data_IF_027386311091
#
_entry.id   IF_027386311091
#
_cell.length_a   1.000
_cell.length_b   1.000
_cell.length_c   1.000
_cell.angle_alpha   90.00
_cell.angle_beta   90.00
_cell.angle_gamma   90.00
#
_symmetry.space_group_name_H-M   'P 1'
#
loop_
_entity.id
_entity.type
_entity.pdbx_description
1 polymer ?
#
# COMPACT_ATOMS: atom_id res chain seq x y z
N UNK A 1 38.77 5.23 59.17
CA UNK A 1 37.53 5.86 59.30
C UNK A 1 37.66 5.63 57.40
N UNK A 2 36.88 4.66 56.72
CA UNK A 2 36.49 4.78 55.52
C UNK A 2 35.22 5.47 54.66
N UNK A 3 35.55 6.48 53.93
CA UNK A 3 35.40 7.53 53.28
C UNK A 3 34.28 6.46 52.05
N UNK A 4 32.95 6.55 52.08
CA UNK A 4 32.04 5.73 51.03
C UNK A 4 31.55 6.73 50.07
N UNK A 5 31.88 6.23 48.69
CA UNK A 5 31.87 7.37 47.76
C UNK A 5 30.39 6.89 46.98
N UNK A 6 29.75 7.35 47.06
CA UNK A 6 28.16 7.31 46.91
C UNK A 6 27.98 7.75 45.58
N UNK A 7 28.24 7.55 44.20
CA UNK A 7 28.39 7.65 43.09
C UNK A 7 27.12 7.68 42.55
N UNK A 8 26.55 8.94 41.99
CA UNK A 8 25.14 9.05 41.86
C UNK A 8 25.10 9.09 40.52
N UNK A 9 25.22 7.97 39.71
CA UNK A 9 24.61 7.97 38.17
C UNK A 9 23.11 8.62 37.97
N UNK A 10 23.30 10.25 37.29
CA UNK A 10 22.02 10.45 37.09
C UNK A 10 21.75 10.23 35.43
N UNK A 11 20.38 9.48 35.53
CA UNK A 11 20.31 8.34 34.39
C UNK A 11 19.29 9.86 33.37
N UNK A 12 19.81 10.51 32.29
CA UNK A 12 19.00 10.96 31.52
C UNK A 12 18.15 10.86 30.88
N UNK A 13 16.85 10.94 30.98
CA UNK A 13 16.16 9.92 30.23
C UNK A 13 15.52 10.65 29.02
N UNK A 14 15.99 10.86 27.58
CA UNK A 14 15.62 11.37 26.68
C UNK A 14 14.34 10.66 26.16
N UNK A 15 13.24 11.50 26.21
CA UNK A 15 11.82 10.75 25.59
C UNK A 15 11.87 11.38 24.37
N UNK A 16 11.87 10.28 23.38
CA UNK A 16 11.58 11.13 21.86
C UNK A 16 10.29 10.69 21.78
N UNK A 17 9.79 12.11 20.86
CA UNK A 17 8.39 11.86 21.45
C UNK A 17 7.96 11.97 19.67
N UNK A 18 7.98 10.55 19.55
CA UNK A 18 7.54 10.05 17.73
C UNK A 18 6.48 11.51 17.57
N UNK A 19 6.65 12.09 16.78
CA UNK A 19 5.43 12.63 16.21
C UNK A 19 5.19 11.79 15.06
N UNK A 20 3.53 11.77 15.11
CA UNK A 20 2.93 10.89 13.78
C UNK A 20 3.36 11.94 12.84
N UNK A 21 3.86 11.27 11.79
CA UNK A 21 4.25 11.32 10.19
C UNK A 21 2.92 11.81 9.85
N UNK A 22 2.53 13.14 9.69
CA UNK A 22 0.82 13.76 9.11
C UNK A 22 1.20 12.77 7.36
N UNK A 23 0.51 11.69 7.62
CA UNK A 23 0.13 10.63 6.73
C UNK A 23 -0.75 11.88 5.68
N UNK A 24 0.14 12.43 4.74
CA UNK A 24 -0.97 12.78 3.44
C UNK A 24 -1.52 11.75 3.08
N UNK A 25 -2.79 11.27 2.93
CA UNK A 25 -3.82 10.48 2.68
C UNK A 25 -3.86 10.50 1.33
N UNK A 26 -2.52 10.15 0.53
CA UNK A 26 -2.44 9.91 -0.65
C UNK A 26 -2.78 8.72 -1.16
N UNK A 27 -3.88 8.76 -2.37
CA UNK A 27 -4.62 7.39 -2.80
C UNK A 27 -3.24 6.87 -3.62
N UNK A 28 -3.37 5.45 -2.64
CA UNK A 28 -2.02 5.02 -3.28
C UNK A 28 -2.58 4.15 -4.38
N UNK A 29 -2.02 4.21 -5.34
CA UNK A 29 -1.87 3.26 -6.79
C UNK A 29 -0.76 2.12 -6.41
N UNK A 30 -1.50 0.92 -6.55
CA UNK A 30 -0.14 0.02 -6.93
C UNK A 30 -0.28 -0.52 -8.30
N UNK A 31 0.87 -1.07 -9.31
CA UNK A 31 0.26 -1.42 -10.89
C UNK A 31 0.46 -3.35 -9.93
N UNK A 32 0.17 -3.84 -11.20
CA UNK A 32 -0.22 -5.02 -10.52
C UNK A 32 -0.80 -6.04 -12.50
N UNK A 33 -0.48 -7.51 -12.43
CA UNK A 33 -0.91 -8.04 -13.56
C UNK A 33 -1.65 -8.88 -13.67
N UNK A 34 -2.93 -9.03 -14.52
CA UNK A 34 -3.94 -9.96 -14.38
C UNK A 34 -3.12 -11.42 -14.55
N UNK A 35 -4.06 -12.17 -13.39
CA UNK A 35 -4.07 -13.34 -13.25
C UNK A 35 -5.35 -14.24 -13.40
N UNK A 36 -5.60 -14.93 -14.08
CA UNK A 36 -7.28 -15.48 -14.86
C UNK A 36 -7.85 -14.35 -14.89
N UNK A 37 -9.16 -13.99 -13.53
CA UNK A 37 -9.85 -12.85 -13.83
C UNK A 37 -9.77 -11.71 -12.79
N UNK A 38 -8.43 -12.00 -12.08
CA UNK A 38 -8.28 -11.07 -10.69
C UNK A 38 -6.97 -10.23 -11.55
N UNK A 39 -6.86 -9.13 -10.80
CA UNK A 39 -5.59 -8.44 -10.28
C UNK A 39 -4.28 -8.52 -9.71
N UNK A 40 -3.41 -9.46 -10.20
CA UNK A 40 -2.23 -9.91 -9.31
C UNK A 40 -1.30 -8.70 -8.73
N UNK A 41 -1.28 -8.17 -7.50
CA UNK A 41 -0.41 -7.13 -6.79
C UNK A 41 0.64 -8.38 -6.11
N UNK A 42 2.04 -8.41 -6.32
CA UNK A 42 2.82 -9.00 -5.75
C UNK A 42 2.13 -10.55 -5.35
N UNK A 43 1.60 -10.60 -3.69
CA UNK A 43 1.19 -11.95 -3.66
C UNK A 43 -0.18 -12.18 -3.66
N UNK A 44 -0.52 -10.92 -3.46
CA UNK A 44 -2.56 -11.23 -3.83
C UNK A 44 -3.11 -10.77 -4.76
N UNK A 45 -3.76 -11.26 -4.99
CA UNK A 45 -5.25 -11.01 -5.98
C UNK A 45 -6.01 -10.90 -5.53
N UNK A 46 -6.36 -9.52 -6.58
CA UNK A 46 -7.53 -8.69 -6.18
C UNK A 46 -8.81 -8.79 -7.55
N UNK A 47 -10.32 -8.70 -6.67
CA UNK A 47 -11.23 -8.90 -8.07
C UNK A 47 -11.10 -7.27 -8.85
N UNK A 48 -11.29 -7.63 -10.07
CA UNK A 48 -11.59 -6.62 -10.96
C UNK A 48 -12.95 -6.15 -10.68
N UNK A 49 -12.67 -4.54 -10.42
CA UNK A 49 -14.34 -3.72 -9.92
C UNK A 49 -14.70 -3.01 -11.14
N UNK A 50 -13.64 -2.67 -12.39
CA UNK A 50 -13.57 -1.74 -13.17
C UNK A 50 -13.16 -2.58 -14.33
N UNK A 51 -13.90 -2.68 -15.69
CA UNK A 51 -13.08 -3.29 -16.72
C UNK A 51 -12.96 -5.21 -15.99
N UNK A 52 -12.20 -5.69 -17.31
CA UNK A 52 -11.96 -7.31 -16.84
C UNK A 52 -10.49 -7.86 -17.08
N UNK A 53 -10.35 -8.39 -16.17
CA UNK A 53 -8.57 -9.14 -17.08
C UNK A 53 -8.93 -10.43 -18.35
N UNK A 54 -10.38 -10.43 -18.63
CA UNK A 54 -10.40 -11.50 -19.70
C UNK A 54 -10.97 -11.02 -20.70
N UNK A 55 -10.58 -11.04 -21.80
CA UNK A 55 -11.33 -10.91 -23.09
C UNK A 55 -10.43 -9.89 -24.15
N UNK A 56 -10.65 -9.74 -25.38
CA UNK A 56 -9.64 -9.26 -26.47
C UNK A 56 -8.72 -8.13 -25.77
N UNK A 57 -7.61 -8.46 -26.06
CA UNK A 57 -6.49 -6.96 -25.06
C UNK A 57 -6.77 -7.40 -23.18
N UNK A 58 -7.08 -8.63 -22.72
CA UNK A 58 -7.16 -9.27 -21.55
C UNK A 58 -6.05 -10.21 -21.17
N UNK A 59 -5.96 -10.89 -20.35
CA UNK A 59 -5.14 -12.10 -20.42
C UNK A 59 -4.15 -12.19 -19.32
N UNK A 60 -3.58 -13.19 -18.69
CA UNK A 60 -2.62 -13.41 -17.60
C UNK A 60 -1.33 -12.57 -18.34
N UNK A 61 -0.96 -11.83 -17.12
CA UNK A 61 0.36 -10.90 -17.43
C UNK A 61 -0.35 -9.43 -18.11
N UNK A 62 -1.08 -9.50 -18.54
CA UNK A 62 -1.65 -7.73 -18.44
C UNK A 62 -1.58 -6.68 -17.39
N UNK A 63 -1.07 -5.42 -17.72
CA UNK A 63 -1.27 -4.77 -17.19
C UNK A 63 -2.52 -4.23 -16.34
N UNK A 64 -2.60 -4.43 -14.65
CA UNK A 64 -3.89 -3.81 -14.67
C UNK A 64 -3.43 -2.77 -13.07
N UNK A 65 -4.75 -1.86 -12.84
CA UNK A 65 -4.35 -1.45 -11.82
C UNK A 65 -5.05 -1.47 -10.18
N UNK A 66 -4.25 -1.15 -8.89
CA UNK A 66 -4.71 -0.74 -8.15
C UNK A 66 -5.09 -0.01 -7.45
N UNK A 67 -6.08 0.77 -6.80
CA UNK A 67 -6.00 2.16 -6.30
C UNK A 67 -6.90 2.18 -4.69
N UNK A 68 -5.90 2.37 -3.85
CA UNK A 68 -6.69 2.29 -2.90
C UNK A 68 -7.15 3.86 -2.06
N UNK A 69 -8.22 3.97 -2.19
CA UNK A 69 -9.08 5.35 -1.64
C UNK A 69 -8.98 6.06 -0.35
N UNK A 70 -9.27 6.93 0.18
CA UNK A 70 -9.05 7.43 1.05
C UNK A 70 -9.95 7.32 2.23
N UNK A 71 -11.40 7.05 1.37
CA UNK A 71 -12.66 6.10 2.25
C UNK A 71 -12.00 4.76 2.59
N UNK A 72 -11.37 3.74 2.40
CA UNK A 72 -10.85 2.65 2.68
C UNK A 72 -11.18 1.84 1.44
N UNK A 73 -11.73 2.48 0.28
CA UNK A 73 -12.56 1.49 -0.66
C UNK A 73 -11.27 1.04 -1.54
N UNK A 74 -11.47 0.20 -2.09
CA UNK A 74 -10.21 -0.05 -3.22
C UNK A 74 -11.16 -0.37 -3.94
N UNK A 75 -10.15 0.24 -5.54
CA UNK A 75 -11.17 0.33 -6.83
C UNK A 75 -9.72 -0.70 -7.78
N UNK A 76 -9.82 -2.00 -8.58
CA UNK A 76 -9.10 -2.59 -8.87
C UNK A 76 -9.46 -2.42 -10.39
N UNK A 77 -8.64 -1.83 -11.34
CA UNK A 77 -8.87 -1.29 -13.01
C UNK A 77 -8.22 -2.54 -13.98
N UNK A 78 -9.23 -3.41 -14.72
CA UNK A 78 -8.56 -4.42 -15.18
C UNK A 78 -8.68 -3.43 -16.99
N UNK A 79 -7.82 -4.07 -17.75
CA UNK A 79 -7.43 -3.87 -19.11
C UNK A 79 -8.33 -3.84 -19.96
N UNK A 80 -9.21 -4.78 -20.22
CA UNK A 80 -10.81 -5.15 -20.74
C UNK A 80 -11.94 -4.25 -20.35
N UNK A 81 -12.36 -3.54 -21.59
CA UNK A 81 -13.39 -2.82 -21.08
C UNK A 81 -13.57 -1.22 -19.75
N UNK A 82 -11.88 -1.01 -19.19
CA UNK A 82 -11.95 -0.22 -18.32
C UNK A 82 -12.11 1.00 -18.89
N UNK A 83 -12.99 1.79 -18.19
CA UNK A 83 -13.20 3.51 -18.94
C UNK A 83 -12.20 4.73 -18.56
N UNK A 84 -10.84 4.35 -17.75
CA UNK A 84 -10.28 5.75 -17.46
C UNK A 84 -8.71 5.01 -18.28
N UNK A 85 -7.95 5.14 -19.50
CA UNK A 85 -7.28 4.64 -20.03
C UNK A 85 -5.87 5.33 -19.68
N UNK A 86 -5.95 5.78 -18.09
CA UNK A 86 -4.36 6.81 -17.35
C UNK A 86 -4.15 5.10 -16.43
N UNK A 87 -5.16 4.12 -15.98
CA UNK A 87 -5.56 2.88 -14.64
C UNK A 87 -5.42 2.30 -15.59
N UNK A 88 -5.66 1.73 -16.85
CA UNK A 88 -5.16 0.50 -18.15
C UNK A 88 -4.49 1.29 -18.70
#
# INVERSE_FOLDING_TARGET
MRFNLISTMTVLAAVAVAAPSGGSHKQKRTDGTCNGTSCRVGFENYECNLGSCVGEGGGDGTFCTVLDLQDGTRRTYCPVGCPDPGLC
#
